data_IF_873790774216
#
_entry.id   IF_873790774216
#
_cell.length_a   1.000
_cell.length_b   1.000
_cell.length_c   1.000
_cell.angle_alpha   90.00
_cell.angle_beta   90.00
_cell.angle_gamma   90.00
#
_symmetry.space_group_name_H-M   'P 1'
#
loop_
_entity.id
_entity.type
_entity.pdbx_description
1 polymer ?
#
# COMPACT_ATOMS: atom_id res chain seq x y z
N UNK A 1 53.18 -27.39 5.43
CA UNK A 1 53.00 -25.64 5.12
C UNK A 1 51.41 -25.98 5.10
N UNK A 2 50.63 -25.07 5.91
CA UNK A 2 49.08 -25.31 6.06
C UNK A 2 48.46 -24.51 5.16
N UNK A 3 48.13 -24.38 4.65
CA UNK A 3 47.12 -23.26 3.99
C UNK A 3 46.02 -22.85 4.47
N UNK A 4 45.69 -21.47 4.63
CA UNK A 4 44.85 -20.67 5.22
C UNK A 4 44.13 -19.24 4.47
N UNK A 5 44.08 -19.54 3.49
CA UNK A 5 43.32 -18.61 3.04
C UNK A 5 41.79 -18.71 2.51
N UNK A 6 41.22 -19.16 3.29
CA UNK A 6 39.57 -18.71 3.67
C UNK A 6 39.11 -17.35 3.45
N UNK A 7 38.43 -17.44 2.18
CA UNK A 7 37.68 -15.77 1.55
C UNK A 7 36.54 -15.51 3.06
N UNK A 8 37.39 -14.55 3.66
CA UNK A 8 36.65 -13.33 4.41
C UNK A 8 35.25 -13.33 3.81
N UNK A 9 34.17 -13.74 4.23
CA UNK A 9 32.41 -13.85 3.66
C UNK A 9 32.42 -11.87 4.56
N UNK A 10 32.59 -11.08 3.24
CA UNK A 10 32.58 -9.42 3.98
C UNK A 10 31.35 -9.56 4.05
N UNK A 11 30.48 -9.02 5.02
CA UNK A 11 29.19 -9.31 5.80
C UNK A 11 28.89 -8.02 4.88
N UNK A 12 27.37 -8.23 4.66
CA UNK A 12 26.87 -6.88 4.02
C UNK A 12 26.72 -5.91 4.51
N UNK A 13 27.32 -4.63 4.18
CA UNK A 13 26.97 -3.10 4.90
C UNK A 13 25.13 -3.59 5.17
N UNK A 14 25.80 -2.22 6.89
CA UNK A 14 24.26 -2.74 7.72
C UNK A 14 23.10 -1.55 6.29
N UNK A 15 22.19 -2.42 6.21
CA UNK A 15 21.19 -1.57 5.40
C UNK A 15 20.36 -0.83 7.01
N UNK A 16 20.83 0.14 6.65
CA UNK A 16 19.80 1.63 7.39
C UNK A 16 19.04 1.91 6.83
N UNK A 17 17.67 1.15 7.93
CA UNK A 17 16.24 0.54 7.63
C UNK A 17 15.87 1.91 8.13
N UNK A 18 15.22 3.08 7.35
CA UNK A 18 14.61 4.08 6.92
C UNK A 18 13.17 4.07 6.72
N UNK A 19 12.34 4.13 7.83
CA UNK A 19 10.57 4.47 8.22
C UNK A 19 10.21 4.88 6.93
N UNK A 20 8.96 4.28 6.24
CA UNK A 20 9.05 4.87 5.41
C UNK A 20 6.90 5.02 5.77
N UNK A 21 6.27 5.89 5.23
CA UNK A 21 4.68 6.52 5.31
C UNK A 21 3.76 6.63 4.10
N UNK A 22 2.67 6.10 4.50
CA UNK A 22 1.75 7.47 3.02
C UNK A 22 1.30 8.70 3.32
N UNK A 23 1.71 9.74 2.78
CA UNK A 23 1.04 10.83 2.73
C UNK A 23 0.23 11.12 1.62
N UNK A 24 -1.58 11.15 2.03
CA UNK A 24 -2.33 12.00 0.94
C UNK A 24 -2.66 12.85 0.92
N UNK A 25 -2.44 13.97 -0.49
CA UNK A 25 -3.18 14.93 -0.35
C UNK A 25 -4.35 15.17 -1.20
N UNK A 26 -5.80 14.86 -0.11
CA UNK A 26 -7.20 15.07 -0.48
C UNK A 26 -7.49 15.92 -1.38
N UNK A 27 -8.75 15.92 -2.20
CA UNK A 27 -9.01 16.41 -3.25
C UNK A 27 -9.21 18.20 -2.91
N UNK A 28 -9.74 18.13 -1.25
CA UNK A 28 -9.96 19.26 -0.60
C UNK A 28 -8.62 20.25 -0.75
N UNK A 29 -7.48 19.63 -1.29
CA UNK A 29 -6.45 20.74 -0.73
C UNK A 29 -5.29 20.18 -2.47
N UNK A 30 -5.71 19.49 -3.07
CA UNK A 30 -4.74 19.18 -4.32
C UNK A 30 -4.68 20.69 -4.84
N UNK A 31 -5.29 21.47 -4.78
CA UNK A 31 -4.48 22.96 -4.97
C UNK A 31 -3.42 23.84 -4.65
N UNK A 32 -3.22 22.87 -3.17
CA UNK A 32 -2.01 23.33 -2.35
C UNK A 32 -1.20 22.59 -2.10
N UNK A 33 -0.85 21.67 -2.96
CA UNK A 33 -0.54 20.58 -2.71
C UNK A 33 1.44 20.93 -2.92
N UNK A 34 2.05 22.01 -3.93
CA UNK A 34 3.20 22.16 -3.60
C UNK A 34 3.46 22.79 -2.56
N UNK A 35 2.53 23.84 -1.82
CA UNK A 35 2.92 24.30 -0.68
C UNK A 35 3.01 23.10 0.79
N UNK A 36 2.04 22.25 0.78
CA UNK A 36 2.34 20.67 1.58
C UNK A 36 3.12 20.21 1.20
N UNK A 37 3.67 20.01 0.22
CA UNK A 37 5.29 19.64 -0.03
C UNK A 37 6.57 20.32 0.22
N UNK A 38 6.46 21.57 -0.10
CA UNK A 38 7.55 21.65 0.98
C UNK A 38 7.39 22.24 1.81
N UNK A 39 6.10 22.14 2.70
CA UNK A 39 6.62 21.33 4.76
C UNK A 39 6.71 20.47 4.40
N UNK A 40 6.32 19.41 3.63
CA UNK A 40 7.18 17.76 3.71
C UNK A 40 8.64 18.01 4.07
N UNK A 41 9.36 18.60 2.68
CA UNK A 41 10.37 18.51 2.70
C UNK A 41 11.54 19.33 3.44
N UNK A 42 11.17 20.57 4.07
CA UNK A 42 11.44 21.35 4.97
C UNK A 42 11.52 20.46 6.50
N UNK A 43 10.22 19.73 6.85
CA UNK A 43 10.09 18.91 7.86
C UNK A 43 11.31 17.47 7.78
N UNK A 44 12.31 17.16 7.09
CA UNK A 44 12.90 16.99 6.74
C UNK A 44 12.56 15.07 6.39
N UNK A 45 11.39 15.24 5.62
CA UNK A 45 10.90 13.98 4.98
C UNK A 45 11.73 13.68 3.48
N UNK A 46 12.32 12.78 3.08
CA UNK A 46 12.01 12.56 1.85
C UNK A 46 11.00 11.81 0.39
N UNK A 47 10.67 12.54 -0.21
CA UNK A 47 10.26 11.91 -1.00
C UNK A 47 10.14 10.71 -2.04
N UNK A 48 10.01 9.42 -1.70
CA UNK A 48 10.54 8.58 -2.37
C UNK A 48 10.04 8.48 -3.49
N UNK A 49 8.64 8.23 -3.85
CA UNK A 49 7.60 8.70 -5.10
C UNK A 49 6.27 9.34 -4.72
N UNK A 50 5.87 10.05 -5.76
CA UNK A 50 4.71 10.94 -5.83
C UNK A 50 4.02 10.34 -7.11
N UNK A 51 2.71 10.64 -6.68
CA UNK A 51 2.06 10.39 -8.23
C UNK A 51 0.33 11.12 -7.88
N UNK A 52 -0.09 11.63 -8.71
CA UNK A 52 -1.77 12.58 -8.89
C UNK A 52 -2.59 11.25 -9.58
N UNK A 53 -3.48 10.69 -8.57
CA UNK A 53 -4.21 10.21 -9.36
C UNK A 53 -5.45 10.11 -8.83
N UNK A 54 -6.96 9.59 -9.65
CA UNK A 54 -8.25 10.18 -9.06
C UNK A 54 -8.77 8.56 -8.75
N UNK A 55 -9.34 8.14 -7.54
CA UNK A 55 -9.77 6.99 -7.66
C UNK A 55 -11.56 6.71 -7.92
N UNK A 56 -11.15 5.78 -8.42
CA UNK A 56 -13.14 5.58 -7.86
C UNK A 56 -13.53 5.12 -6.59
N UNK A 57 -14.73 4.85 -6.62
CA UNK A 57 -15.53 4.85 -5.15
C UNK A 57 -15.37 3.23 -4.89
N UNK A 58 -15.11 1.99 -5.99
CA UNK A 58 -14.77 0.96 -5.41
C UNK A 58 -12.98 0.55 -4.80
N UNK A 59 -12.34 2.08 -5.72
CA UNK A 59 -11.24 1.70 -5.44
C UNK A 59 -10.80 2.49 -3.37
N UNK A 60 -11.48 4.10 -3.53
CA UNK A 60 -12.09 4.18 -2.01
C UNK A 60 -12.20 3.12 -1.09
N UNK A 61 -13.58 2.76 -1.21
CA UNK A 61 -13.75 1.75 -0.37
C UNK A 61 -12.25 0.42 0.20
N UNK A 62 -12.26 0.10 -1.13
CA UNK A 62 -10.88 -1.00 -0.60
C UNK A 62 -9.93 -0.66 0.01
N UNK A 63 -9.30 0.96 -0.32
CA UNK A 63 -8.55 1.54 0.22
C UNK A 63 -8.42 1.87 2.32
N UNK A 64 -10.61 2.01 2.09
CA UNK A 64 -10.72 2.07 3.15
C UNK A 64 -11.29 1.20 4.00
N UNK A 65 -11.29 -0.47 3.50
CA UNK A 65 -11.60 -1.01 4.04
C UNK A 65 -11.78 -1.37 5.70
N UNK A 66 -11.05 -0.85 6.57
CA UNK A 66 -10.89 -0.79 7.94
C UNK A 66 -11.92 -0.16 8.37
N UNK A 67 -12.38 0.81 7.76
CA UNK A 67 -13.54 1.79 8.39
C UNK A 67 -14.75 1.15 8.02
N UNK A 68 -14.90 0.37 7.10
CA UNK A 68 -16.84 -0.37 6.73
C UNK A 68 -17.39 -0.51 8.01
N UNK A 69 -18.80 -0.13 7.92
CA UNK A 69 -19.53 -0.36 9.09
C UNK A 69 -19.89 0.89 9.58
N UNK A 70 -18.77 1.65 9.92
CA UNK A 70 -18.62 3.24 10.69
C UNK A 70 -19.65 4.07 9.69
N UNK A 71 -20.39 5.32 10.12
CA UNK A 71 -21.35 5.86 9.56
C UNK A 71 -21.08 6.95 8.82
N UNK A 72 -19.66 7.60 8.89
CA UNK A 72 -18.96 8.43 8.20
C UNK A 72 -18.32 7.38 6.64
N UNK A 73 -18.00 6.66 7.08
CA UNK A 73 -17.46 5.80 5.98
C UNK A 73 -17.91 6.07 4.58
N UNK A 74 -19.40 5.62 4.31
CA UNK A 74 -19.95 6.15 2.72
C UNK A 74 -19.51 7.78 2.34
N UNK A 75 -19.47 8.35 3.03
CA UNK A 75 -19.27 10.10 2.85
C UNK A 75 -17.95 9.93 2.76
N UNK A 76 -17.01 9.08 3.32
CA UNK A 76 -15.68 9.48 3.12
C UNK A 76 -15.22 8.52 1.49
N UNK A 77 -15.76 7.90 1.03
CA UNK A 77 -15.66 6.61 -0.08
C UNK A 77 -15.77 8.06 -1.20
N UNK A 78 -17.29 8.60 -0.85
CA UNK A 78 -17.73 9.18 -2.29
C UNK A 78 -16.86 10.79 -1.76
N UNK A 79 -16.62 11.45 -0.87
CA UNK A 79 -15.46 12.99 -1.15
C UNK A 79 -13.88 12.47 -2.00
N UNK A 80 -13.52 11.59 -1.15
CA UNK A 80 -12.03 10.86 -1.73
C UNK A 80 -12.03 10.23 -3.49
N UNK A 81 -13.35 9.68 -3.43
CA UNK A 81 -13.62 10.05 -5.15
C UNK A 81 -14.12 10.98 -5.97
N UNK A 82 -14.47 11.92 -5.45
CA UNK A 82 -15.10 13.21 -6.10
C UNK A 82 -13.72 14.25 -6.86
N UNK A 83 -12.74 14.02 -6.39
CA UNK A 83 -11.58 14.64 -7.43
C UNK A 83 -10.23 13.59 -7.54
N UNK A 84 -9.41 14.45 -7.73
CA UNK A 84 -7.58 14.36 -7.75
C UNK A 84 -7.38 13.85 -6.39
N UNK A 85 -6.54 12.62 -6.05
CA UNK A 85 -5.65 13.16 -5.19
C UNK A 85 -4.18 13.06 -5.02
N UNK A 86 -3.00 13.47 -4.34
CA UNK A 86 -1.94 13.51 -4.39
C UNK A 86 -1.36 12.64 -3.65
N UNK A 87 -0.85 11.45 -4.10
CA UNK A 87 0.04 10.75 -2.94
C UNK A 87 1.71 10.33 -2.88
N UNK A 88 2.14 10.35 -1.76
CA UNK A 88 3.61 10.36 -1.99
C UNK A 88 3.65 9.39 -0.72
N UNK A 89 4.77 8.80 -0.76
CA UNK A 89 5.58 7.57 0.01
C UNK A 89 6.52 8.35 0.43
N UNK A 90 6.92 8.76 1.62
CA UNK A 90 7.71 9.25 2.56
C UNK A 90 8.41 8.48 3.39
N UNK A 91 9.56 8.97 3.49
CA UNK A 91 11.11 8.39 4.10
C UNK A 91 11.78 9.45 5.12
N UNK A 92 11.86 8.72 6.24
CA UNK A 92 12.27 9.59 7.45
C UNK A 92 12.48 8.94 8.76
N UNK A 93 13.10 9.59 9.43
CA UNK A 93 13.59 8.90 10.79
C UNK A 93 11.81 8.92 11.78
N UNK A 94 11.50 8.19 12.30
CA UNK A 94 10.30 7.85 12.73
C UNK A 94 9.02 8.76 12.39
N UNK A 95 8.68 8.33 10.62
CA UNK A 95 8.27 9.00 9.75
C UNK A 95 6.65 9.08 9.78
N UNK A 96 6.04 7.88 10.58
CA UNK A 96 4.26 8.12 10.46
C UNK A 96 4.76 8.64 11.93
N UNK A 97 5.12 8.92 13.14
CA UNK A 97 4.75 9.66 14.31
C UNK A 97 5.08 10.90 13.68
N UNK A 98 6.00 11.52 13.12
CA UNK A 98 6.56 12.68 12.65
C UNK A 98 5.57 13.43 11.74
N UNK A 99 5.17 12.31 10.84
CA UNK A 99 4.37 12.94 9.58
C UNK A 99 2.64 12.85 10.22
N UNK A 100 2.06 12.49 11.46
CA UNK A 100 1.16 12.31 12.38
C UNK A 100 1.02 13.75 12.92
N UNK A 101 2.14 13.98 13.31
CA UNK A 101 2.08 15.12 14.37
C UNK A 101 2.07 16.49 13.38
N UNK A 102 2.51 16.72 12.53
CA UNK A 102 2.83 17.47 11.40
C UNK A 102 1.43 17.59 10.82
N UNK A 103 0.42 16.74 10.75
CA UNK A 103 -0.78 16.66 10.60
C UNK A 103 -1.72 17.56 11.43
N UNK A 104 -1.42 16.82 12.14
CA UNK A 104 -2.33 17.02 13.70
C UNK A 104 -3.28 16.87 14.12
N UNK A 105 -4.62 16.76 14.48
CA UNK A 105 -5.74 16.16 14.96
C UNK A 105 -6.84 16.21 14.05
N UNK A 106 -7.19 15.22 14.01
CA UNK A 106 -8.31 14.59 12.82
C UNK A 106 -9.27 16.10 12.46
N UNK A 107 -9.83 16.79 13.11
CA UNK A 107 -10.93 17.61 13.64
C UNK A 107 -10.26 18.65 12.98
N UNK A 108 -10.34 19.42 12.40
CA UNK A 108 -9.63 20.70 12.04
C UNK A 108 -10.09 21.68 12.60
N UNK A 109 -11.23 22.07 13.36
CA UNK A 109 -11.79 22.79 14.48
C UNK A 109 -10.64 22.34 15.10
N UNK A 110 -10.53 21.52 16.41
CA UNK A 110 -9.54 21.37 17.25
C UNK A 110 -8.17 21.35 16.73
N UNK A 111 -8.09 20.95 15.85
CA UNK A 111 -6.34 21.90 14.84
C UNK A 111 -6.15 22.73 15.55
N UNK A 112 -6.83 24.04 14.82
CA UNK A 112 -7.17 25.49 14.73
C UNK A 112 -6.79 25.91 16.14
N UNK A 113 -7.76 24.92 16.98
CA UNK A 113 -7.22 25.61 18.84
C UNK A 113 -6.37 25.18 19.33
N UNK A 114 -5.68 23.95 18.53
CA UNK A 114 -4.42 23.38 19.81
C UNK A 114 -2.82 22.97 19.31
N UNK A 115 -3.16 23.17 17.74
CA UNK A 115 -1.90 23.12 17.33
C UNK A 115 -2.20 24.30 15.73
N UNK A 116 -2.13 25.28 15.60
CA UNK A 116 -2.54 26.13 14.47
C UNK A 116 -1.76 26.23 13.64
N UNK A 117 -0.32 25.97 13.36
CA UNK A 117 0.37 25.41 12.41
C UNK A 117 0.54 24.32 11.32
N UNK A 118 -0.29 23.49 12.16
CA UNK A 118 -0.71 21.46 11.75
C UNK A 118 -1.21 22.38 10.21
N UNK A 119 -1.35 21.02 9.51
CA UNK A 119 -1.77 21.19 8.40
C UNK A 119 -3.34 20.80 8.07
N UNK A 120 -3.80 20.23 9.04
CA UNK A 120 -5.35 19.89 9.32
C UNK A 120 -5.94 21.46 9.65
N UNK A 121 -5.11 22.06 10.47
CA UNK A 121 -5.21 23.74 11.21
C UNK A 121 -5.27 24.75 9.85
N UNK A 122 -4.60 24.23 9.22
CA UNK A 122 -4.57 25.75 7.69
C UNK A 122 -4.66 25.08 6.68
N UNK A 123 -5.30 24.16 6.22
CA UNK A 123 -5.91 23.61 4.97
C UNK A 123 -7.15 22.89 5.21
N UNK A 124 -7.51 22.14 6.12
CA UNK A 124 -8.64 21.35 6.85
C UNK A 124 -9.92 22.51 6.81
N UNK A 125 -11.12 22.22 6.64
CA UNK A 125 -12.00 22.72 6.82
C UNK A 125 -13.01 22.11 8.34
N UNK A 126 -13.04 21.10 7.97
CA UNK A 126 -14.28 19.96 9.08
C UNK A 126 -13.24 18.26 9.14
N UNK A 127 -13.84 17.31 9.90
CA UNK A 127 -13.08 15.98 9.79
C UNK A 127 -13.32 15.36 8.71
N UNK A 128 -13.94 15.71 7.72
CA UNK A 128 -14.10 14.81 6.39
C UNK A 128 -13.08 15.66 5.47
N UNK A 129 -12.97 17.07 5.16
CA UNK A 129 -12.36 17.69 4.84
C UNK A 129 -11.12 18.34 5.42
N UNK A 130 -10.41 17.37 5.80
CA UNK A 130 -9.46 18.12 6.13
C UNK A 130 -7.55 17.56 5.95
N UNK A 131 -8.05 18.47 4.62
CA UNK A 131 -6.61 18.40 3.87
C UNK A 131 -6.00 17.27 3.51
N UNK A 132 -5.57 16.37 4.59
CA UNK A 132 -4.25 15.45 4.42
C UNK A 132 -5.13 14.09 5.22
N UNK A 133 -4.47 12.90 4.29
CA UNK A 133 -4.24 11.62 5.05
C UNK A 133 -2.62 10.50 5.69
N UNK A 134 -2.64 10.23 6.30
CA UNK A 134 -1.26 9.49 6.70
C UNK A 134 -1.46 7.90 7.55
N UNK A 135 -0.86 7.25 7.26
CA UNK A 135 -0.71 5.79 7.78
C UNK A 135 -0.67 6.37 9.26
N UNK A 136 -1.55 4.82 10.00
CA UNK A 136 -1.81 4.80 11.31
C UNK A 136 -0.38 3.45 11.90
N UNK A 137 -0.09 3.14 11.30
CA UNK A 137 1.10 2.35 11.99
C UNK A 137 2.23 1.67 10.75
N UNK A 138 3.01 0.88 11.09
CA UNK A 138 3.86 -0.04 10.11
C UNK A 138 3.43 -0.64 9.14
N UNK A 139 2.41 -1.65 9.16
CA UNK A 139 1.65 -2.61 8.75
C UNK A 139 0.35 -1.58 7.74
N UNK A 140 0.16 -0.58 8.37
CA UNK A 140 -0.81 0.26 7.32
C UNK A 140 0.00 1.03 6.06
N UNK A 141 1.15 2.02 6.70
CA UNK A 141 2.01 2.28 5.93
C UNK A 141 2.16 1.24 4.78
N UNK A 142 2.70 0.12 4.75
CA UNK A 142 3.12 -0.97 3.90
C UNK A 142 1.88 -1.34 3.19
N UNK A 143 0.51 -1.57 3.60
CA UNK A 143 -0.33 -1.79 2.44
C UNK A 143 -0.93 -0.46 2.20
N UNK A 144 -0.75 0.57 2.29
CA UNK A 144 -1.09 1.80 1.98
C UNK A 144 -0.29 1.98 0.80
N UNK A 145 0.84 2.36 0.83
CA UNK A 145 2.19 2.35 -0.24
C UNK A 145 2.17 1.30 -0.90
N UNK A 146 1.82 0.24 -1.10
CA UNK A 146 1.61 -0.94 -2.05
C UNK A 146 0.34 -0.72 -2.93
N UNK A 147 -0.59 -0.39 -2.01
CA UNK A 147 -2.18 -0.07 -2.72
C UNK A 147 -1.84 1.22 -3.85
N UNK A 148 -1.00 2.58 -3.26
CA UNK A 148 -0.72 3.85 -3.87
C UNK A 148 0.17 3.64 -5.17
N UNK A 149 1.01 2.74 -5.14
CA UNK A 149 2.49 2.47 -5.33
C UNK A 149 2.72 0.81 -5.99
N UNK A 150 1.75 0.37 -6.80
CA UNK A 150 1.89 -0.98 -6.75
C UNK A 150 3.18 -1.84 -7.16
N UNK A 151 3.97 -1.07 -8.16
CA UNK A 151 5.16 -1.14 -8.35
C UNK A 151 6.76 -1.15 -7.58
N UNK A 152 5.90 -0.69 -6.47
CA UNK A 152 7.31 -0.42 -5.75
C UNK A 152 7.56 -1.50 -5.12
N UNK A 153 9.11 -1.46 -4.76
CA UNK A 153 9.77 -2.64 -3.95
C UNK A 153 10.01 -2.07 -2.14
N UNK A 154 8.92 -2.14 -1.42
CA UNK A 154 8.63 -2.24 -0.30
C UNK A 154 9.96 -2.91 0.50
N UNK A 155 11.12 -2.11 1.28
CA UNK A 155 11.77 -2.72 1.85
C UNK A 155 11.39 -2.38 3.30
N UNK A 156 11.69 -3.60 4.48
CA UNK A 156 12.29 -5.08 3.92
C UNK A 156 11.47 -5.64 3.39
N UNK A 157 12.22 -6.34 2.02
CA UNK A 157 11.38 -7.45 1.99
C UNK A 157 11.44 -8.74 3.44
N UNK A 158 10.83 -9.64 3.07
CA UNK A 158 10.25 -10.39 4.50
C UNK A 158 11.40 -11.43 3.81
N UNK A 159 12.38 -11.36 5.12
CA UNK A 159 13.93 -12.38 5.35
C UNK A 159 13.83 -13.42 6.62
N UNK A 160 14.62 -14.09 6.53
CA UNK A 160 14.09 -15.61 7.62
C UNK A 160 12.79 -15.71 7.66
N UNK A 161 12.12 -15.88 9.04
CA UNK A 161 10.99 -16.74 9.49
C UNK A 161 10.03 -15.88 8.57
N UNK A 162 9.45 -14.82 8.63
CA UNK A 162 8.81 -14.00 8.23
C UNK A 162 8.37 -14.15 6.39
N UNK A 163 9.69 -14.19 5.69
CA UNK A 163 9.55 -14.89 4.50
C UNK A 163 8.90 -16.42 4.27
N UNK A 164 9.82 -17.51 5.46
CA UNK A 164 8.95 -18.72 5.13
C UNK A 164 7.75 -18.49 5.31
N UNK A 165 7.08 -17.83 6.61
CA UNK A 165 5.42 -17.72 6.86
C UNK A 165 4.62 -17.20 5.41
N UNK A 166 5.13 -15.93 4.75
CA UNK A 166 4.59 -15.93 3.77
C UNK A 166 4.41 -16.40 2.81
N UNK A 167 5.54 -17.64 2.36
CA UNK A 167 5.52 -18.27 1.02
C UNK A 167 5.03 -19.39 1.64
N UNK A 168 4.96 -20.22 2.68
CA UNK A 168 4.25 -21.58 3.58
C UNK A 168 2.51 -21.48 3.53
N UNK A 169 2.35 -20.08 3.39
CA UNK A 169 0.90 -19.53 3.71
C UNK A 169 0.32 -19.05 2.39
N UNK A 170 0.67 -18.82 1.33
CA UNK A 170 0.28 -18.02 -0.03
C UNK A 170 0.98 -18.35 -0.99
N UNK A 171 1.92 -18.47 -1.07
CA UNK A 171 2.68 -19.96 -2.69
C UNK A 171 2.84 -20.64 -2.58
N UNK A 172 2.89 -21.18 -1.69
CA UNK A 172 4.01 -22.79 -1.63
C UNK A 172 2.54 -23.93 -1.54
N UNK A 173 1.01 -23.86 -1.04
CA UNK A 173 0.35 -24.94 -1.64
C UNK A 173 -0.35 -24.51 -2.75
N UNK A 174 -0.75 -24.02 -3.25
CA UNK A 174 -0.77 -23.64 -4.83
C UNK A 174 0.54 -24.08 -5.97
N UNK A 175 1.85 -23.59 -5.07
CA UNK A 175 2.97 -23.95 -6.39
C UNK A 175 3.33 -25.83 -6.29
N UNK A 176 3.41 -25.73 -5.18
CA UNK A 176 3.59 -27.50 -5.19
C UNK A 176 2.45 -28.59 -5.81
N UNK A 177 1.27 -27.66 -5.48
CA UNK A 177 0.36 -28.22 -6.42
C UNK A 177 0.58 -28.35 -8.35
N UNK A 178 0.93 -27.37 -8.63
CA UNK A 178 1.37 -26.78 -10.15
C UNK A 178 2.63 -27.81 -10.27
N UNK A 179 3.24 -27.61 -9.35
CA UNK A 179 4.88 -28.35 -9.92
C UNK A 179 4.59 -29.60 -9.78
N UNK A 180 3.62 -30.40 -8.93
CA UNK A 180 3.41 -31.92 -9.23
C UNK A 180 2.48 -32.16 -10.62
N UNK A 181 1.58 -31.13 -10.59
CA UNK A 181 1.01 -31.66 -11.98
C UNK A 181 1.95 -31.52 -13.26
N UNK A 182 3.05 -30.29 -12.98
CA UNK A 182 3.53 -30.79 -14.35
C UNK A 182 4.50 -31.74 -14.99
N UNK A 183 5.43 -32.42 -13.10
CA UNK A 183 5.81 -33.33 -13.49
C UNK A 183 4.78 -34.26 -13.89
N UNK A 184 3.99 -34.93 -13.69
CA UNK A 184 2.64 -35.96 -14.46
C UNK A 184 2.65 -35.57 -15.73
N UNK A 185 2.06 -34.32 -16.02
CA UNK A 185 1.91 -34.18 -17.63
C UNK A 185 3.41 -33.81 -18.27
N UNK A 186 4.26 -33.66 -18.23
CA UNK A 186 5.56 -33.40 -18.52
C UNK A 186 5.02 -32.48 -20.07
N UNK A 187 4.67 -31.48 -20.07
CA UNK A 187 4.53 -30.38 -21.58
C UNK A 187 5.38 -30.38 -22.25
N UNK A 188 5.46 -30.13 -23.64
CA UNK A 188 6.84 -29.79 -24.22
C UNK A 188 7.16 -28.40 -23.80
N UNK A 189 5.99 -27.34 -23.40
CA UNK A 189 6.80 -26.13 -22.49
C UNK A 189 6.31 -25.79 -21.27
N UNK A 190 7.11 -26.52 -19.98
CA UNK A 190 7.15 -26.46 -18.90
C UNK A 190 6.74 -25.16 -18.46
N UNK A 191 7.15 -23.71 -18.59
CA UNK A 191 6.76 -22.88 -18.43
C UNK A 191 5.54 -22.01 -18.75
N UNK A 192 5.53 -22.10 -19.65
CA UNK A 192 4.31 -21.19 -20.49
C UNK A 192 3.04 -22.29 -19.57
N UNK A 193 2.76 -23.51 -19.24
CA UNK A 193 1.86 -24.74 -18.73
C UNK A 193 1.69 -24.65 -17.39
N UNK A 194 2.59 -24.28 -16.64
CA UNK A 194 2.63 -23.66 -15.10
C UNK A 194 2.09 -22.37 -15.03
N UNK A 195 2.78 -21.76 -15.71
CA UNK A 195 1.95 -20.23 -16.00
C UNK A 195 0.36 -20.13 -16.11
N UNK A 196 -0.25 -20.86 -16.87
CA UNK A 196 -1.75 -20.60 -17.31
C UNK A 196 -2.38 -21.52 -16.30
N UNK A 197 -1.30 -22.58 -15.73
CA UNK A 197 -1.82 -23.42 -14.48
C UNK A 197 -2.41 -22.85 -13.43
N UNK A 198 -1.05 -22.46 -13.40
CA UNK A 198 -1.49 -21.19 -11.92
C UNK A 198 -2.46 -19.97 -11.47
N UNK A 199 -2.54 -19.55 -12.99
CA UNK A 199 -3.18 -18.43 -13.48
C UNK A 199 -5.06 -19.11 -13.35
N UNK A 200 -5.12 -21.00 -13.47
CA UNK A 200 -6.54 -20.96 -13.58
C UNK A 200 -6.34 -21.58 -11.78
N UNK A 201 -5.73 -21.96 -11.33
CA UNK A 201 -5.86 -22.60 -10.26
C UNK A 201 -5.64 -21.87 -8.91
N UNK A 202 -5.40 -20.51 -9.48
CA UNK A 202 -5.22 -19.09 -8.38
C UNK A 202 -6.77 -19.11 -7.03
N UNK A 203 -6.39 -19.72 -6.03
CA UNK A 203 -7.71 -19.59 -5.38
C UNK A 203 -8.21 -18.30 -4.35
N UNK A 204 -7.58 -17.49 -4.95
CA UNK A 204 -8.04 -15.66 -4.94
C UNK A 204 -9.29 -15.45 -6.00
N UNK A 205 -8.76 -16.09 -6.98
CA UNK A 205 -9.55 -15.78 -8.91
C UNK A 205 -11.32 -16.27 -8.32
N UNK A 206 -11.83 -15.02 -8.34
CA UNK A 206 -13.71 -15.23 -8.51
C UNK A 206 -13.92 -16.14 -9.53
N UNK A 207 -14.65 -17.41 -8.85
CA UNK A 207 -15.06 -18.35 -9.84
C UNK A 207 -16.39 -18.19 -10.78
N UNK A 208 -16.54 -17.06 -11.54
CA UNK A 208 -17.46 -17.34 -12.59
C UNK A 208 -18.13 -18.05 -12.91
N UNK A 209 -19.41 -18.34 -12.14
CA UNK A 209 -20.16 -19.88 -12.96
C UNK A 209 -20.96 -19.26 -14.22
N UNK A 210 -21.14 -19.24 -15.33
CA UNK A 210 -21.19 -19.42 -16.44
C UNK A 210 -22.16 -20.93 -16.74
N UNK A 211 -23.47 -20.75 -16.15
CA UNK A 211 -24.45 -21.77 -16.67
C UNK A 211 -25.74 -20.89 -15.89
N UNK A 212 -25.99 -20.07 -17.12
CA UNK A 212 -27.29 -19.86 -17.34
C UNK A 212 -28.07 -20.20 -19.04
N UNK A 213 -28.13 -21.22 -18.89
CA UNK A 213 -28.70 -21.63 -19.89
C UNK A 213 -30.38 -21.22 -20.14
N UNK A 214 -30.31 -20.02 -21.50
CA UNK A 214 -31.66 -19.31 -21.23
C UNK A 214 -32.71 -20.34 -22.29
N UNK A 215 -33.28 -21.46 -21.81
CA UNK A 215 -34.32 -21.84 -22.23
C UNK A 215 -35.31 -20.65 -23.18
N UNK A 216 -35.38 -20.84 -24.45
CA UNK A 216 -36.39 -19.62 -24.67
C UNK A 216 -37.63 -20.84 -24.65
N UNK A 217 -38.39 -19.99 -24.12
CA UNK A 217 -40.15 -21.09 -24.29
C UNK A 217 -40.50 -20.68 -25.34
N UNK A 218 -41.40 -21.46 -26.26
CA UNK A 218 -41.64 -21.43 -27.85
C UNK A 218 -43.09 -20.86 -27.50
#
# INVERSE_FOLDING_TARGET
MMDSDSPQKRMPAPRIFVERTLALIKPDAVHKADEIEDIILTSGFTILQKRKLQLSPEQCSDFYAEHYGKLYFPHLTVFMSSGSVVALALARHQAIATWKAIMGPVNSIKARETQPDCLRARFGTCDLRNAVHGSDSFSAAEREIRFMFPNSVIEPIPMGEAAKDYLNRYVNPTLLNGLTELCKKKPADPFTWLADWLMENNPNKPKISVEVEIKEAA
#
